data_IF_059263948212
#
_entry.id   IF_059263948212
#
_cell.length_a   1.000
_cell.length_b   1.000
_cell.length_c   1.000
_cell.angle_alpha   90.00
_cell.angle_beta   90.00
_cell.angle_gamma   90.00
#
_symmetry.space_group_name_H-M   'P 1'
#
loop_
_entity.id
_entity.type
_entity.pdbx_description
1 polymer ?
#
# COMPACT_ATOMS: atom_id res chain seq x y z
N UNK A 1 4.53 42.37 6.03
CA UNK A 1 3.24 41.82 6.10
C UNK A 1 2.28 41.59 5.00
N UNK A 2 1.32 42.52 4.15
CA UNK A 2 0.59 42.05 3.82
C UNK A 2 0.46 42.15 2.16
N UNK A 3 1.59 41.89 1.53
CA UNK A 3 2.55 41.60 0.38
C UNK A 3 2.92 40.33 0.64
N UNK A 4 3.30 39.28 1.81
CA UNK A 4 3.34 38.10 1.71
C UNK A 4 2.62 37.30 1.87
N UNK A 5 1.08 38.05 2.39
CA UNK A 5 -0.05 37.72 2.84
C UNK A 5 -1.11 37.48 1.32
N UNK A 6 -0.84 38.47 0.64
CA UNK A 6 -1.62 38.22 -0.76
C UNK A 6 -0.73 37.62 -1.97
N UNK A 7 0.50 37.25 -1.80
CA UNK A 7 1.68 36.33 -2.87
C UNK A 7 1.04 35.07 -2.10
N UNK A 8 0.89 34.90 -1.21
CA UNK A 8 0.23 33.35 -0.51
C UNK A 8 -1.30 33.32 -0.99
N UNK A 9 -1.73 33.81 -0.63
CA UNK A 9 -3.40 34.07 -1.32
C UNK A 9 -3.43 33.51 -2.55
N UNK A 10 -2.82 34.37 -3.22
CA UNK A 10 -2.76 33.95 -5.13
C UNK A 10 -2.15 32.41 -5.05
N UNK A 11 -1.11 32.39 -4.39
CA UNK A 11 -0.37 30.52 -4.53
C UNK A 11 -1.21 29.98 -4.02
N UNK A 12 -2.10 30.07 -3.19
CA UNK A 12 -3.36 29.21 -2.81
C UNK A 12 -4.05 28.42 -3.46
N UNK A 13 -4.91 29.33 -4.35
CA UNK A 13 -5.61 29.25 -5.33
C UNK A 13 -5.08 28.67 -6.14
N UNK A 14 -4.05 28.79 -7.08
CA UNK A 14 -2.78 27.71 -7.87
C UNK A 14 -3.20 26.23 -7.90
N UNK A 15 -2.78 26.08 -6.31
CA UNK A 15 -2.72 24.83 -5.51
C UNK A 15 -4.01 24.28 -5.03
N UNK A 16 -5.03 25.13 -4.57
CA UNK A 16 -6.32 24.51 -4.60
C UNK A 16 -6.89 23.83 -5.34
N UNK A 17 -6.74 24.51 -7.21
CA UNK A 17 -7.06 23.73 -7.84
C UNK A 17 -6.41 22.64 -8.30
N UNK A 18 -5.45 22.78 -7.97
CA UNK A 18 -4.48 21.48 -8.47
C UNK A 18 -4.51 19.92 -7.75
N UNK A 19 -5.05 20.67 -6.26
CA UNK A 19 -4.83 19.58 -5.42
C UNK A 19 -6.19 19.19 -5.22
N UNK A 20 -7.37 19.13 -5.98
CA UNK A 20 -8.98 19.49 -5.44
C UNK A 20 -9.34 18.90 -4.16
N UNK A 21 -8.85 19.68 -3.54
CA UNK A 21 -8.73 19.35 -1.88
C UNK A 21 -10.45 20.08 -1.36
N UNK A 22 -11.28 19.06 -1.47
CA UNK A 22 -12.42 19.76 -0.75
C UNK A 22 -12.47 19.77 0.80
N UNK A 23 -13.03 21.30 1.17
CA UNK A 23 -12.87 21.60 2.30
C UNK A 23 -12.41 21.30 3.39
N UNK A 24 -10.76 21.67 3.58
CA UNK A 24 -9.84 21.79 4.44
C UNK A 24 -9.88 22.56 5.41
N UNK A 25 -10.35 22.11 6.88
CA UNK A 25 -10.71 23.27 7.76
C UNK A 25 -9.23 24.33 8.06
N UNK A 26 -9.28 25.24 7.72
CA UNK A 26 -7.74 25.90 7.67
C UNK A 26 -7.36 26.37 9.19
N UNK A 27 -8.38 26.72 10.19
CA UNK A 27 -8.28 26.23 11.63
C UNK A 27 -7.27 25.04 12.47
N UNK A 28 -7.84 24.10 11.41
CA UNK A 28 -7.37 22.74 12.20
C UNK A 28 -5.87 22.54 11.53
N UNK A 29 -5.74 23.35 10.27
CA UNK A 29 -4.17 23.06 9.93
C UNK A 29 -3.80 24.36 10.44
N UNK A 30 -3.64 25.35 10.79
CA UNK A 30 -2.69 26.49 11.29
C UNK A 30 -2.84 25.71 12.78
N UNK A 31 -3.19 25.28 13.18
CA UNK A 31 -3.10 24.51 14.67
C UNK A 31 -1.86 23.08 14.23
N UNK A 32 -2.54 22.58 13.90
CA UNK A 32 -1.58 21.44 13.26
C UNK A 32 -0.02 22.07 12.87
N UNK A 33 0.31 22.71 12.62
CA UNK A 33 1.45 23.89 11.90
C UNK A 33 2.01 24.67 13.11
N UNK A 34 1.58 24.75 14.36
CA UNK A 34 1.77 25.27 15.70
C UNK A 34 1.49 26.93 15.50
N UNK A 35 0.30 27.02 14.55
CA UNK A 35 0.43 28.69 14.21
C UNK A 35 -0.58 29.31 15.06
N UNK A 36 -1.36 30.41 15.22
CA UNK A 36 -1.94 30.71 15.82
C UNK A 36 -3.44 31.55 15.04
N UNK A 37 -3.45 31.54 13.97
CA UNK A 37 -4.69 31.95 13.40
C UNK A 37 -4.09 31.10 11.67
N UNK A 38 -4.67 31.30 10.70
CA UNK A 38 -4.58 30.52 9.73
C UNK A 38 -4.30 32.33 8.83
N UNK A 39 -4.44 33.48 9.16
CA UNK A 39 -3.60 34.34 8.46
C UNK A 39 -2.20 34.49 8.43
N UNK A 40 -1.52 34.03 9.74
CA UNK A 40 -0.32 34.10 10.65
C UNK A 40 0.25 32.62 9.46
N UNK A 41 -0.57 31.19 9.57
CA UNK A 41 0.09 30.25 8.26
C UNK A 41 0.03 30.59 6.98
N UNK A 42 -0.46 31.75 6.78
CA UNK A 42 -0.52 31.64 4.83
C UNK A 42 0.88 33.22 5.00
N UNK A 43 0.67 34.41 6.16
CA UNK A 43 2.04 35.12 6.54
C UNK A 43 3.02 34.21 6.29
N UNK A 44 3.38 32.94 7.15
CA UNK A 44 4.41 32.07 7.08
C UNK A 44 5.08 31.58 6.05
N UNK A 45 3.75 30.96 4.97
CA UNK A 45 4.09 30.61 3.66
C UNK A 45 4.70 31.31 2.62
N UNK A 46 4.22 32.90 2.74
CA UNK A 46 4.53 34.06 2.35
C UNK A 46 5.90 34.56 2.43
N UNK A 47 6.06 33.94 3.77
CA UNK A 47 7.58 34.48 3.75
C UNK A 47 9.22 33.67 3.72
N UNK A 48 8.50 32.80 3.22
CA UNK A 48 9.22 31.38 3.35
C UNK A 48 9.43 30.77 4.62
N UNK A 49 9.35 30.84 5.76
CA UNK A 49 9.07 30.25 7.17
C UNK A 49 8.57 29.08 6.87
N UNK A 50 7.71 28.86 6.38
CA UNK A 50 7.00 27.55 6.04
C UNK A 50 6.61 27.34 4.51
N UNK A 51 6.99 26.03 4.58
CA UNK A 51 6.93 25.40 3.24
C UNK A 51 5.73 24.73 2.57
N UNK A 52 5.16 25.22 1.29
CA UNK A 52 4.07 24.44 1.08
C UNK A 52 4.26 23.15 0.65
N UNK A 53 5.38 22.27 0.55
CA UNK A 53 5.21 21.09 0.75
C UNK A 53 4.80 20.25 2.17
N UNK A 54 5.54 21.05 2.95
CA UNK A 54 4.91 20.34 4.12
C UNK A 54 3.20 21.14 4.90
N UNK A 55 3.13 22.37 4.45
CA UNK A 55 1.67 22.29 4.88
C UNK A 55 0.63 21.42 3.70
N UNK A 56 1.08 20.99 2.49
CA UNK A 56 0.00 20.31 1.67
C UNK A 56 0.15 18.81 2.03
N UNK A 57 1.54 18.52 2.90
CA UNK A 57 1.08 17.14 3.60
C UNK A 57 0.45 16.64 4.97
N UNK A 58 0.27 18.05 5.70
CA UNK A 58 -0.33 17.76 6.77
C UNK A 58 -1.60 18.64 6.77
N UNK A 59 -2.12 18.50 5.23
CA UNK A 59 -3.48 19.04 4.51
C UNK A 59 -4.41 17.57 3.92
N UNK A 60 -3.19 16.80 3.27
CA UNK A 60 -3.47 15.32 3.29
C UNK A 60 -4.02 14.41 3.96
N UNK A 61 -2.73 14.47 5.29
CA UNK A 61 -3.15 13.71 6.71
C UNK A 61 -4.60 14.14 7.40
N UNK A 62 -5.01 15.23 7.53
CA UNK A 62 -6.32 15.99 7.65
C UNK A 62 -7.52 15.07 6.47
N UNK A 63 -6.97 15.11 5.33
CA UNK A 63 -7.90 14.50 4.59
C UNK A 63 -8.07 13.15 4.45
N UNK A 64 -6.94 12.63 4.72
CA UNK A 64 -6.86 10.55 4.88
C UNK A 64 -7.41 10.39 6.40
N UNK A 65 -7.52 11.54 7.03
CA UNK A 65 -8.36 10.51 8.90
C UNK A 65 -9.83 10.72 8.38
N UNK A 66 -10.12 11.14 7.55
CA UNK A 66 -11.88 11.01 7.34
C UNK A 66 -11.87 9.60 5.98
N UNK A 67 -10.58 9.64 5.53
CA UNK A 67 -10.94 8.75 4.19
C UNK A 67 -10.55 7.26 4.99
N UNK A 68 -11.00 6.95 5.85
CA UNK A 68 -10.81 5.97 7.23
C UNK A 68 -9.58 4.60 6.78
N UNK A 69 -8.66 4.29 7.97
CA UNK A 69 -8.11 3.21 8.00
C UNK A 69 -8.10 2.12 6.90
N UNK A 70 -7.79 2.87 5.32
CA UNK A 70 -7.09 1.54 4.71
C UNK A 70 -5.92 1.86 4.74
N UNK A 71 -4.77 2.24 5.45
CA UNK A 71 -3.40 1.73 5.95
C UNK A 71 -3.46 -0.07 5.67
N UNK A 72 -3.30 -0.36 5.06
CA UNK A 72 -3.22 -1.91 4.55
C UNK A 72 -1.91 -2.05 5.49
N UNK A 73 -2.15 -2.48 6.61
CA UNK A 73 -1.26 -3.08 7.68
C UNK A 73 -0.28 -3.76 6.61
N UNK A 74 0.73 -3.43 6.57
CA UNK A 74 2.07 -4.00 5.60
C UNK A 74 2.48 -5.01 7.03
N UNK A 75 1.08 -5.70 7.08
CA UNK A 75 1.56 -7.34 7.69
C UNK A 75 2.93 -7.94 6.66
N UNK A 76 4.07 -7.89 7.83
CA UNK A 76 5.00 -8.74 7.32
C UNK A 76 5.17 -10.09 6.74
N UNK A 77 3.83 -10.73 5.62
CA UNK A 77 3.91 -11.69 5.37
C UNK A 77 5.20 -12.80 6.10
N UNK A 78 4.72 -13.47 6.76
CA UNK A 78 6.09 -14.14 7.45
C UNK A 78 5.55 -15.53 6.17
N UNK A 79 6.93 -15.19 5.23
CA UNK A 79 6.74 -16.32 4.24
C UNK A 79 6.65 -17.63 4.99
N UNK A 80 5.24 -17.99 4.74
CA UNK A 80 4.76 -19.42 5.13
C UNK A 80 5.38 -20.77 4.62
N UNK A 81 6.91 -20.53 5.06
CA UNK A 81 7.98 -21.74 4.74
C UNK A 81 6.89 -22.70 3.61
N UNK A 82 7.04 -23.10 2.65
CA UNK A 82 6.76 -23.78 1.54
C UNK A 82 6.48 -25.55 2.43
N UNK A 83 5.21 -26.44 3.26
CA UNK A 83 5.36 -27.05 4.04
C UNK A 83 5.67 -28.14 2.49
N UNK A 84 6.29 -28.60 2.62
CA UNK A 84 6.72 -29.96 1.80
C UNK A 84 5.40 -31.13 2.56
N UNK A 85 4.41 -31.28 1.79
CA UNK A 85 3.91 -32.08 2.47
C UNK A 85 3.95 -33.52 3.07
N UNK A 86 3.40 -33.53 4.19
CA UNK A 86 3.67 -34.62 4.69
C UNK A 86 3.44 -35.89 3.99
N UNK A 87 4.88 -36.83 4.41
CA UNK A 87 5.13 -37.72 3.61
C UNK A 87 3.93 -38.82 3.39
N UNK A 88 3.51 -39.07 2.37
CA UNK A 88 1.91 -39.54 2.07
C UNK A 88 0.62 -38.70 1.65
N UNK A 89 1.35 -37.76 1.44
CA UNK A 89 -0.20 -36.68 1.24
C UNK A 89 -0.02 -37.08 -0.15
N UNK A 90 0.70 -36.65 -1.31
CA UNK A 90 0.42 -37.02 -1.93
C UNK A 90 0.79 -38.88 -3.14
N UNK A 91 0.42 -38.94 -3.55
CA UNK A 91 0.22 -40.42 -4.12
C UNK A 91 0.27 -40.47 -6.21
N UNK A 92 1.39 -40.74 -6.84
CA UNK A 92 1.32 -40.62 -8.15
C UNK A 92 1.28 -41.93 -8.50
N UNK A 93 0.01 -42.14 -9.24
CA UNK A 93 -0.40 -43.66 -9.96
C UNK A 93 0.41 -45.28 -8.96
N UNK A 94 -0.11 -44.58 -7.83
CA UNK A 94 0.17 -45.62 -7.01
C UNK A 94 1.07 -45.68 -6.05
N UNK A 95 2.01 -44.99 -6.26
CA UNK A 95 3.66 -45.00 -5.52
C UNK A 95 3.37 -43.58 -4.99
N UNK A 96 3.79 -43.53 -3.52
CA UNK A 96 4.04 -42.83 -2.30
C UNK A 96 5.24 -42.89 -2.41
N UNK A 97 5.54 -41.54 -1.58
CA UNK A 97 7.20 -41.23 -1.27
C UNK A 97 8.13 -40.70 -1.53
N UNK A 98 7.55 -40.30 -2.55
CA UNK A 98 8.78 -39.47 -3.96
C UNK A 98 8.71 -38.13 -3.21
N UNK A 99 10.00 -37.54 -3.86
CA UNK A 99 10.04 -36.42 -3.38
C UNK A 99 9.61 -35.47 -4.17
N UNK A 100 8.58 -34.75 -4.05
CA UNK A 100 7.36 -33.29 -4.39
C UNK A 100 7.56 -32.76 -3.72
N UNK A 101 7.48 -31.22 -4.72
CA UNK A 101 6.65 -29.99 -4.27
C UNK A 101 5.71 -29.73 -5.70
N UNK A 102 4.93 -28.56 -4.80
CA UNK A 102 4.16 -28.08 -5.67
C UNK A 102 4.41 -26.75 -6.41
N UNK A 103 4.01 -26.21 -7.55
CA UNK A 103 4.24 -25.18 -8.38
C UNK A 103 4.19 -24.09 -8.19
N UNK A 104 5.25 -22.73 -7.52
CA UNK A 104 4.48 -21.47 -7.24
C UNK A 104 3.54 -20.80 -8.19
N UNK A 105 3.50 -21.70 -9.74
CA UNK A 105 2.23 -20.70 -10.43
C UNK A 105 0.90 -21.10 -10.15
N UNK A 106 0.77 -22.43 -10.03
CA UNK A 106 -0.87 -22.79 -9.79
C UNK A 106 -1.37 -23.22 -8.52
N UNK A 107 -0.44 -23.36 -7.80
CA UNK A 107 -0.87 -23.54 -6.23
C UNK A 107 -2.10 -24.19 -5.99
N UNK A 108 -2.13 -25.95 -6.33
CA UNK A 108 -3.06 -26.92 -6.56
C UNK A 108 -3.57 -27.15 -5.12
N UNK A 109 -5.10 -26.52 -5.08
CA UNK A 109 -6.01 -27.39 -3.69
C UNK A 109 -6.77 -28.62 -3.64
N UNK A 110 -6.40 -29.00 -2.34
CA UNK A 110 -7.30 -30.75 -2.13
C UNK A 110 -8.24 -30.43 -2.84
N UNK A 111 -8.83 -31.85 -4.26
CA UNK A 111 -9.99 -31.58 -4.60
C UNK A 111 -9.74 -31.27 -6.48
N UNK A 112 -8.19 -30.40 -6.66
CA UNK A 112 -7.80 -30.19 -7.65
C UNK A 112 -7.37 -31.29 -8.66
N UNK A 113 -7.76 -31.28 -10.01
CA UNK A 113 -6.72 -32.07 -10.64
C UNK A 113 -5.63 -31.59 -10.61
N UNK A 114 -4.80 -32.75 -10.36
CA UNK A 114 -3.25 -32.43 -10.57
C UNK A 114 -2.33 -33.23 -11.51
N UNK A 115 -1.18 -32.77 -11.72
CA UNK A 115 -0.34 -33.06 -12.81
C UNK A 115 0.62 -32.85 -12.50
N UNK A 116 1.87 -34.17 -12.54
CA UNK A 116 3.25 -34.11 -12.21
C UNK A 116 4.03 -34.06 -13.09
N UNK A 117 5.18 -33.19 -12.98
CA UNK A 117 6.34 -33.00 -14.36
C UNK A 117 7.63 -33.22 -13.16
N UNK A 118 8.59 -34.42 -13.86
CA UNK A 118 9.77 -34.86 -13.81
C UNK A 118 11.05 -33.90 -13.36
N UNK A 119 11.46 -33.25 -12.77
CA UNK A 119 12.24 -32.26 -12.84
C UNK A 119 13.36 -33.10 -12.21
N UNK A 120 14.67 -32.53 -12.97
CA UNK A 120 16.26 -33.12 -12.22
C UNK A 120 16.34 -32.59 -11.23
N UNK A 121 16.92 -33.38 -10.35
CA UNK A 121 17.75 -33.04 -8.63
C UNK A 121 16.17 -32.76 -8.22
N UNK A 122 15.17 -32.42 -8.28
CA UNK A 122 14.18 -31.71 -7.51
C UNK A 122 13.01 -32.50 -7.28
N UNK A 123 12.83 -33.52 -7.88
CA UNK A 123 12.02 -34.63 -8.15
C UNK A 123 10.51 -34.31 -8.53
N UNK A 124 9.07 -34.34 -7.87
CA UNK A 124 8.36 -34.40 -9.05
C UNK A 124 7.96 -33.04 -8.76
N UNK A 125 7.49 -32.30 -9.62
CA UNK A 125 6.28 -30.88 -9.50
C UNK A 125 5.21 -31.04 -10.01
N UNK A 126 4.34 -30.55 -9.07
CA UNK A 126 2.76 -30.92 -9.04
C UNK A 126 2.09 -29.33 -9.65
N UNK A 127 1.44 -29.26 -10.57
CA UNK A 127 0.99 -28.59 -11.16
C UNK A 127 -1.02 -28.95 -10.77
N UNK A 128 -1.42 -27.34 -10.84
CA UNK A 128 -3.09 -27.60 -11.52
C UNK A 128 -3.46 -28.34 -12.67
N UNK A 129 -3.74 -29.36 -12.61
CA UNK A 129 -4.42 -29.52 -14.22
C UNK A 129 -5.39 -28.26 -14.65
N UNK A 130 -4.95 -27.47 -15.18
CA UNK A 130 -5.79 -26.49 -16.54
C UNK A 130 -5.93 -27.51 -17.64
N UNK A 131 -7.42 -27.94 -17.79
CA UNK A 131 -8.21 -28.44 -19.29
C UNK A 131 -7.99 -27.29 -20.12
N UNK A 132 -7.49 -27.21 -21.16
CA UNK A 132 -7.57 -26.63 -22.41
C UNK A 132 -8.52 -27.47 -23.35
#
# INVERSE_FOLDING_TARGET
>A
RDQHVAAAKTRRERERTRLDLPRVDFDKLADKASMKTAEDMFAALGAGDLRLAQLVNLAQQLVETERGNEQLELIPRKAAGYKTGKRGDIQIQGVGNLMTQMAGCCQPLPGDGMVGDITQGRGVRIHRQVRA
#
